data_IF_332755494256
#
_entry.id   IF_332755494256
#
_cell.length_a   1.000
_cell.length_b   1.000
_cell.length_c   1.000
_cell.angle_alpha   90.00
_cell.angle_beta   90.00
_cell.angle_gamma   90.00
#
_symmetry.space_group_name_H-M   'P 1'
#
loop_
_entity.id
_entity.type
_entity.pdbx_description
1 polymer ?
#
# COMPACT_ATOMS: atom_id res chain seq x y z
N UNK A 1 49.15 -36.91 -10.27
CA UNK A 1 48.75 -36.15 -9.35
C UNK A 1 48.57 -34.65 -9.91
N UNK A 2 48.96 -34.04 -11.08
CA UNK A 2 48.26 -32.59 -11.65
C UNK A 2 47.18 -32.82 -12.17
N UNK A 3 46.64 -34.00 -12.55
CA UNK A 3 45.28 -34.12 -12.69
C UNK A 3 43.61 -33.95 -12.09
N UNK A 4 44.55 -34.66 -10.64
CA UNK A 4 43.47 -34.74 -9.65
C UNK A 4 43.56 -32.87 -9.06
N UNK A 5 43.91 -32.63 -9.01
CA UNK A 5 44.34 -30.87 -8.36
C UNK A 5 43.39 -29.87 -9.47
N UNK A 6 43.06 -30.49 -11.10
CA UNK A 6 42.16 -29.60 -11.74
C UNK A 6 40.93 -30.71 -11.64
N UNK A 7 40.66 -31.30 -11.00
CA UNK A 7 39.26 -31.88 -10.88
C UNK A 7 38.69 -31.07 -9.36
N UNK A 8 39.54 -30.98 -8.31
CA UNK A 8 39.39 -30.59 -7.44
C UNK A 8 39.07 -28.94 -7.62
N UNK A 9 39.38 -27.83 -8.66
CA UNK A 9 39.12 -26.58 -8.72
C UNK A 9 38.28 -26.59 -9.82
N UNK A 10 37.34 -27.29 -10.56
CA UNK A 10 36.70 -27.37 -11.09
C UNK A 10 35.19 -27.89 -10.42
N UNK A 11 35.18 -28.32 -9.16
CA UNK A 11 33.81 -28.53 -8.29
C UNK A 11 34.03 -27.35 -7.52
N UNK A 12 34.32 -26.38 -7.11
CA UNK A 12 34.44 -25.05 -6.43
C UNK A 12 33.60 -24.02 -6.83
N UNK A 13 33.61 -24.14 -8.01
CA UNK A 13 33.33 -22.93 -8.99
C UNK A 13 31.65 -22.97 -8.83
N UNK A 14 31.08 -24.32 -8.55
CA UNK A 14 29.39 -24.64 -8.20
C UNK A 14 28.85 -24.30 -7.72
N UNK A 15 29.69 -23.87 -6.17
CA UNK A 15 28.98 -22.93 -5.13
C UNK A 15 28.61 -21.93 -4.74
N UNK A 16 29.05 -21.14 -5.82
CA UNK A 16 29.23 -19.42 -5.77
C UNK A 16 27.89 -18.72 -6.45
N UNK A 17 26.83 -19.61 -5.79
CA UNK A 17 25.98 -18.31 -6.63
C UNK A 17 24.53 -18.81 -6.01
N UNK A 18 24.23 -19.30 -4.68
CA UNK A 18 22.74 -19.32 -3.89
C UNK A 18 22.79 -17.89 -3.18
N UNK A 19 22.54 -16.51 -4.32
CA UNK A 19 21.74 -15.31 -3.77
C UNK A 19 20.57 -15.68 -3.21
N UNK A 20 20.03 -16.10 -1.76
CA UNK A 20 19.30 -16.25 -0.88
C UNK A 20 18.21 -14.88 -1.50
N UNK A 21 17.18 -14.81 -2.35
CA UNK A 21 16.31 -14.05 -2.66
C UNK A 21 15.39 -13.93 -1.35
N UNK A 22 16.02 -13.39 -0.74
CA UNK A 22 15.23 -12.86 0.98
C UNK A 22 14.08 -12.52 0.78
N UNK A 23 13.15 -13.54 1.21
CA UNK A 23 11.65 -13.87 0.48
C UNK A 23 11.05 -12.71 1.15
N UNK A 24 10.58 -11.84 0.43
CA UNK A 24 9.53 -10.83 0.93
C UNK A 24 8.60 -11.70 2.21
N UNK A 25 8.63 -10.60 3.15
CA UNK A 25 7.72 -10.89 4.30
C UNK A 25 6.80 -10.93 4.30
N UNK A 26 5.40 -11.25 4.90
CA UNK A 26 4.57 -10.87 4.84
C UNK A 26 3.40 -12.25 5.03
N UNK A 27 2.06 -12.18 5.70
CA UNK A 27 1.22 -13.28 5.95
C UNK A 27 0.16 -13.41 5.04
N UNK A 28 -0.29 -12.39 4.44
CA UNK A 28 -1.02 -12.53 2.74
C UNK A 28 -0.39 -12.12 1.70
N UNK A 29 -1.05 -13.07 0.46
CA UNK A 29 -0.77 -12.78 -1.10
C UNK A 29 -0.51 -11.01 -0.82
N UNK A 30 -1.93 -10.19 -0.55
CA UNK A 30 -1.59 -9.03 -0.69
C UNK A 30 -0.34 -8.39 -0.15
N UNK A 31 -0.22 -8.33 1.89
CA UNK A 31 1.10 -7.99 1.85
C UNK A 31 2.19 -8.34 1.11
N UNK A 32 2.49 -9.83 0.97
CA UNK A 32 3.99 -10.10 0.04
C UNK A 32 3.76 -9.26 -1.34
N UNK A 33 2.26 -8.81 -1.67
CA UNK A 33 2.48 -7.92 -3.20
C UNK A 33 3.18 -6.64 -2.96
N UNK A 34 2.47 -6.10 -1.46
CA UNK A 34 3.00 -4.75 -1.33
C UNK A 34 4.50 -4.46 -1.23
N UNK A 35 4.67 -5.56 -0.20
CA UNK A 35 6.54 -5.26 0.14
C UNK A 35 6.74 -5.44 -0.95
N UNK A 36 6.96 -6.39 -2.20
CA UNK A 36 7.71 -6.10 -2.78
C UNK A 36 7.57 -5.14 -4.09
N UNK A 37 6.52 -4.59 -3.93
CA UNK A 37 6.29 -3.08 -5.15
C UNK A 37 7.23 -2.09 -3.95
N UNK A 38 7.29 -2.08 -3.01
CA UNK A 38 8.24 -1.11 -1.60
C UNK A 38 9.38 -1.38 -2.01
N UNK A 39 10.13 -2.65 -1.97
CA UNK A 39 10.94 -3.30 -2.18
C UNK A 39 11.75 -2.97 -3.78
N UNK A 40 11.07 -2.61 -4.75
CA UNK A 40 11.41 -2.59 -5.80
C UNK A 40 11.41 -1.05 -5.93
N UNK A 41 13.24 -0.89 -6.18
CA UNK A 41 13.25 0.83 -6.75
C UNK A 41 13.19 1.29 -7.39
N UNK A 42 12.34 0.90 -8.53
CA UNK A 42 11.80 1.24 -9.52
C UNK A 42 10.59 1.92 -9.52
N UNK A 43 9.77 1.78 -8.50
CA UNK A 43 8.85 1.95 -8.39
C UNK A 43 8.42 2.32 -6.89
N UNK A 44 9.22 1.90 -5.41
CA UNK A 44 9.15 2.36 -4.66
C UNK A 44 8.86 3.91 -4.31
N UNK A 45 7.76 4.35 -2.79
CA UNK A 45 8.42 5.66 -2.49
C UNK A 45 9.24 5.45 -1.46
N UNK A 46 9.69 4.50 -1.05
CA UNK A 46 11.34 4.81 -0.22
C UNK A 46 12.47 5.69 -0.95
N UNK A 47 12.90 6.49 0.15
CA UNK A 47 14.37 6.95 -0.15
C UNK A 47 15.22 5.74 -0.22
N UNK A 48 16.46 5.79 -1.13
CA UNK A 48 17.60 4.86 -1.28
C UNK A 48 18.30 4.54 0.12
N UNK A 49 18.42 5.23 1.11
CA UNK A 49 18.80 4.64 2.14
C UNK A 49 17.89 4.11 3.05
N UNK A 50 16.83 4.47 3.15
CA UNK A 50 15.79 3.35 3.45
C UNK A 50 15.41 2.17 2.83
N UNK A 51 15.48 1.78 1.71
CA UNK A 51 15.37 0.89 0.89
C UNK A 51 16.70 0.21 0.99
N UNK A 52 17.54 0.31 1.57
CA UNK A 52 18.90 -0.70 2.04
C UNK A 52 18.68 -1.01 3.10
N UNK A 53 17.85 -1.03 3.74
CA UNK A 53 17.24 -1.50 5.38
C UNK A 53 16.12 -2.25 5.43
N UNK A 54 15.34 -1.78 4.55
CA UNK A 54 13.63 -2.31 4.29
C UNK A 54 13.83 -3.57 3.97
N UNK A 55 13.12 -4.12 5.36
CA UNK A 55 12.47 -5.88 5.13
C UNK A 55 11.27 -5.82 4.80
N UNK A 56 10.46 -5.35 5.26
CA UNK A 56 8.62 -5.22 4.83
C UNK A 56 7.99 -4.15 5.50
N UNK A 57 7.13 -3.47 5.25
CA UNK A 57 5.88 -2.91 5.51
C UNK A 57 5.63 -3.78 7.57
N UNK A 58 5.68 -2.64 8.16
CA UNK A 58 4.44 -2.80 9.21
C UNK A 58 2.93 -3.17 9.07
N UNK A 59 1.93 -4.46 9.59
CA UNK A 59 0.76 -4.34 9.55
C UNK A 59 0.33 -4.59 10.92
N UNK A 60 -1.11 -4.04 11.05
CA UNK A 60 -1.97 -4.24 12.31
C UNK A 60 -2.28 -5.76 12.06
N UNK A 61 -2.31 -6.33 12.77
CA UNK A 61 -2.63 -7.97 12.44
C UNK A 61 -4.58 -7.97 12.35
N UNK A 62 -4.75 -8.90 11.96
CA UNK A 62 -5.73 -9.16 11.17
C UNK A 62 -7.14 -9.19 12.47
N UNK A 63 -7.77 -7.83 12.67
CA UNK A 63 -9.28 -8.05 13.51
C UNK A 63 -10.38 -8.09 12.83
N UNK A 64 -11.33 -9.20 12.91
CA UNK A 64 -12.54 -8.64 12.41
C UNK A 64 -13.47 -7.46 13.15
N UNK A 65 -13.08 -7.59 14.21
CA UNK A 65 -14.04 -6.11 14.70
C UNK A 65 -13.86 -4.61 14.08
N UNK A 66 -12.87 -5.03 13.07
CA UNK A 66 -12.56 -3.36 12.58
C UNK A 66 -13.29 -3.83 11.09
N UNK A 67 -12.99 -4.74 10.72
CA UNK A 67 -15.16 -5.02 9.39
C UNK A 67 -16.11 -4.89 9.80
N UNK A 68 -16.52 -3.66 9.16
CA UNK A 68 -17.64 -2.68 9.16
C UNK A 68 -18.46 -2.72 7.80
N UNK A 69 -19.72 -3.05 8.46
CA UNK A 69 -20.94 -2.79 7.09
C UNK A 69 -21.17 -1.51 7.36
N UNK A 70 -20.94 -0.18 6.25
CA UNK A 70 -21.47 0.20 5.87
C UNK A 70 -22.63 1.15 5.18
N UNK A 71 -23.38 2.16 5.65
CA UNK A 71 -24.75 2.57 4.39
C UNK A 71 -23.74 3.63 3.88
N UNK A 72 -23.67 3.92 2.64
CA UNK A 72 -23.79 4.86 1.49
C UNK A 72 -24.95 5.68 1.50
N UNK A 73 -24.84 7.00 1.82
CA UNK A 73 -25.74 8.36 1.19
C UNK A 73 -24.95 8.96 0.15
N UNK A 74 -25.55 8.63 -1.07
CA UNK A 74 -24.72 9.71 -2.47
C UNK A 74 -24.81 11.12 -1.93
N UNK A 75 -24.49 12.15 -2.43
CA UNK A 75 -24.54 13.63 -2.74
C UNK A 75 -24.38 14.27 -3.78
N UNK A 76 -25.68 13.42 -4.64
CA UNK A 76 -25.89 14.41 -5.76
C UNK A 76 -25.70 15.84 -6.02
N UNK A 77 -25.02 16.50 -6.70
CA UNK A 77 -25.22 17.84 -7.09
C UNK A 77 -23.97 18.94 -6.26
N UNK A 78 -22.96 18.36 -5.61
CA UNK A 78 -21.91 18.83 -4.74
C UNK A 78 -20.91 19.46 -5.69
N UNK A 79 -20.45 20.83 -5.07
CA UNK A 79 -19.85 21.29 -6.14
C UNK A 79 -18.18 20.86 -6.05
N UNK A 80 -17.14 21.05 -7.15
CA UNK A 80 -16.15 20.47 -7.20
C UNK A 80 -14.77 21.25 -6.53
N UNK A 81 -14.36 21.01 -5.81
CA UNK A 81 -12.84 22.06 -4.67
C UNK A 81 -11.72 21.77 -5.17
N UNK A 82 -10.73 22.10 -4.83
CA UNK A 82 -9.23 21.80 -5.00
C UNK A 82 -8.87 20.83 -3.75
N UNK A 83 -8.38 19.75 -3.61
CA UNK A 83 -7.92 19.19 -2.40
C UNK A 83 -6.60 19.16 -2.23
N UNK A 84 -6.19 19.28 -0.71
CA UNK A 84 -4.81 19.71 -0.34
C UNK A 84 -4.00 18.06 -0.52
N UNK A 85 -3.16 18.61 -1.00
CA UNK A 85 -1.92 17.03 -0.78
C UNK A 85 -0.73 17.54 -0.32
N UNK A 86 0.27 16.54 0.26
CA UNK A 86 1.46 16.93 0.62
C UNK A 86 2.48 17.44 -0.64
N UNK A 87 2.22 17.70 -1.43
CA UNK A 87 3.04 18.25 -2.59
C UNK A 87 1.96 19.65 -3.00
N UNK A 88 2.50 20.11 -4.23
CA UNK A 88 1.93 21.54 -4.40
C UNK A 88 0.71 21.28 -5.02
N UNK A 89 0.61 19.79 -5.35
CA UNK A 89 -0.67 19.70 -6.59
C UNK A 89 -1.90 20.11 -5.61
N UNK A 90 -3.10 20.38 -6.47
CA UNK A 90 -4.32 20.58 -6.18
C UNK A 90 -5.47 19.98 -7.00
N UNK A 91 -5.30 18.37 -6.81
CA UNK A 91 -6.40 17.98 -7.90
C UNK A 91 -8.01 18.63 -7.55
N UNK A 92 -8.71 18.39 -8.64
CA UNK A 92 -9.87 18.34 -7.94
C UNK A 92 -10.74 17.34 -7.62
N UNK A 93 -11.16 17.40 -6.66
CA UNK A 93 -12.34 16.39 -5.87
C UNK A 93 -14.08 16.72 -6.00
N UNK A 94 -14.63 16.13 -5.71
CA UNK A 94 -15.76 16.01 -5.52
C UNK A 94 -16.18 15.38 -4.35
N UNK A 95 -17.29 15.64 -3.49
CA UNK A 95 -17.80 14.67 -2.40
C UNK A 95 -18.78 13.88 -2.79
N UNK A 96 -18.55 12.31 -3.12
CA UNK A 96 -19.18 11.43 -3.66
C UNK A 96 -20.32 11.00 -2.83
N UNK A 97 -19.72 10.75 -1.55
CA UNK A 97 -21.26 10.14 -0.49
C UNK A 97 -20.68 10.36 1.21
N UNK A 98 -21.49 10.38 2.07
CA UNK A 98 -21.25 9.97 3.60
C UNK A 98 -21.26 8.76 3.63
N UNK A 99 -20.22 7.80 3.69
CA UNK A 99 -20.45 6.69 4.86
C UNK A 99 -21.27 6.33 6.08
N UNK A 100 -22.23 5.94 6.72
CA UNK A 100 -22.12 5.87 7.96
C UNK A 100 -22.19 4.61 8.35
N UNK A 101 -21.61 3.72 9.60
CA UNK A 101 -21.34 2.48 10.49
C UNK A 101 -21.59 2.59 11.90
N UNK A 102 -21.70 1.85 12.34
CA UNK A 102 -20.95 1.48 13.62
C UNK A 102 -19.59 0.33 14.18
N UNK A 103 -18.17 1.13 15.10
CA UNK A 103 -17.49 0.49 15.22
C UNK A 103 -17.19 0.17 16.61
N UNK A 104 -17.98 -1.05 17.20
CA UNK A 104 -17.50 -1.09 18.61
C UNK A 104 -18.69 -0.32 19.38
N UNK A 105 -19.75 -0.37 18.88
CA UNK A 105 -20.99 0.19 19.36
C UNK A 105 -21.70 1.87 19.46
N UNK A 106 -20.07 2.47 18.49
CA UNK A 106 -19.97 3.84 18.75
C UNK A 106 -20.55 4.41 17.18
N UNK A 107 -21.04 5.29 17.03
CA UNK A 107 -21.60 5.82 15.24
C UNK A 107 -20.57 6.43 14.81
N UNK A 108 -20.03 6.13 13.24
CA UNK A 108 -19.08 7.18 12.64
C UNK A 108 -19.60 7.26 11.39
N UNK A 109 -18.90 8.69 10.90
CA UNK A 109 -19.59 8.96 9.84
C UNK A 109 -18.34 9.53 8.73
N UNK A 110 -17.87 8.86 7.43
CA UNK A 110 -16.65 9.26 6.86
C UNK A 110 -17.32 9.43 5.37
N UNK A 111 -16.90 11.20 5.11
CA UNK A 111 -16.71 11.65 3.72
C UNK A 111 -16.01 10.32 2.25
N UNK A 112 -16.63 10.33 1.61
CA UNK A 112 -15.96 9.65 0.20
C UNK A 112 -16.13 10.60 -0.74
N UNK A 113 -14.63 10.68 -1.57
CA UNK A 113 -14.23 11.54 -2.30
C UNK A 113 -14.13 10.99 -3.61
N UNK A 114 -14.59 11.87 -4.90
CA UNK A 114 -14.21 10.93 -5.94
C UNK A 114 -13.46 11.84 -6.89
N UNK A 115 -12.32 11.99 -7.64
CA UNK A 115 -11.26 12.62 -8.59
C UNK A 115 -11.56 13.06 -9.73
N UNK A 116 -12.19 14.15 -9.87
CA UNK A 116 -12.64 14.27 -11.41
C UNK A 116 -11.55 13.98 -12.56
N UNK A 117 -10.41 14.08 -12.12
CA UNK A 117 -9.29 13.63 -13.21
C UNK A 117 -9.31 11.77 -13.77
N UNK A 118 -9.65 10.96 -12.42
CA UNK A 118 -9.22 9.63 -12.37
C UNK A 118 -10.55 9.06 -13.55
N UNK A 119 -11.91 10.01 -12.50
CA UNK A 119 -13.64 9.48 -13.59
C UNK A 119 -13.05 9.46 -14.70
N UNK A 120 -12.21 10.08 -15.59
CA UNK A 120 -12.36 10.03 -16.93
C UNK A 120 -11.37 9.12 -17.60
N UNK A 121 -10.65 8.56 -16.55
CA UNK A 121 -9.63 7.26 -16.97
C UNK A 121 -10.81 6.13 -16.95
N UNK A 122 -10.82 5.14 -18.06
CA UNK A 122 -11.47 3.75 -18.12
C UNK A 122 -11.49 2.96 -16.67
N UNK A 123 -10.30 2.96 -16.88
CA UNK A 123 -9.51 2.17 -15.31
C UNK A 123 -9.53 2.40 -14.29
N UNK A 124 -10.39 3.63 -13.70
CA UNK A 124 -10.36 4.20 -12.55
C UNK A 124 -11.63 5.23 -12.47
N UNK A 125 -12.96 4.84 -13.59
CA UNK A 125 -14.45 5.90 -13.34
C UNK A 125 -14.93 5.22 -12.40
N UNK A 126 -14.61 3.96 -11.79
CA UNK A 126 -15.52 3.79 -10.08
C UNK A 126 -14.63 4.02 -8.26
N UNK A 127 -13.32 4.67 -9.38
CA UNK A 127 -11.97 4.60 -8.19
C UNK A 127 -12.72 6.00 -6.83
N UNK A 128 -12.83 5.70 -5.85
CA UNK A 128 -13.16 6.32 -4.79
C UNK A 128 -12.48 6.15 -3.79
N UNK A 129 -12.07 7.69 -3.40
CA UNK A 129 -11.15 8.27 -2.23
C UNK A 129 -12.07 8.16 -0.67
N UNK A 130 -11.56 7.53 0.07
CA UNK A 130 -11.93 7.65 1.36
C UNK A 130 -10.73 7.96 2.35
N UNK A 131 -10.28 9.14 2.84
CA UNK A 131 -9.05 9.49 3.66
C UNK A 131 -9.82 9.80 4.95
N UNK A 132 -9.54 9.11 6.29
CA UNK A 132 -9.90 9.38 7.56
C UNK A 132 -8.42 9.46 8.42
N UNK A 133 -8.86 9.69 9.64
CA UNK A 133 -7.84 9.77 10.52
C UNK A 133 -8.44 9.19 11.39
N UNK A 134 -7.66 8.53 12.73
CA UNK A 134 -8.67 7.99 13.86
C UNK A 134 -7.05 8.28 15.35
N UNK A 135 -7.40 7.75 16.29
CA UNK A 135 -6.59 7.91 17.76
C UNK A 135 -5.13 7.66 17.42
N UNK A 136 -4.36 6.33 16.32
CA UNK A 136 -3.51 5.94 16.28
C UNK A 136 -2.50 6.97 15.29
N UNK A 137 -3.27 7.60 14.57
CA UNK A 137 -2.05 8.64 13.62
C UNK A 137 -1.95 9.55 14.24
N UNK A 138 -0.15 9.49 13.68
CA UNK A 138 1.20 10.01 14.24
C UNK A 138 1.74 9.63 15.54
N UNK A 139 1.39 8.16 15.97
CA UNK A 139 1.91 7.56 16.96
C UNK A 139 2.19 5.83 16.57
N UNK A 140 1.22 5.26 16.28
CA UNK A 140 1.24 4.13 14.71
C UNK A 140 0.44 3.75 13.88
N UNK A 141 0.98 3.53 13.03
CA UNK A 141 0.09 3.27 12.11
C UNK A 141 0.18 2.34 11.04
#
# INVERSE_FOLDING_TARGET
>A
MKHLFILLIFTFTFFSCAQEKKMVEGETAWQKKMNSEFKDASKSPLKEKDLKHFEGLDFFPFDSAYVVIATLERTPDEKPFKMKTTTSRLPDYVKYGVVSFKLKGVSYKLNIYQSLELMTKEEYVDYLFLPFLDDTNGEES
#
